data_IF_901653890567
#
_entry.id   IF_901653890567
#
_cell.length_a   1.000
_cell.length_b   1.000
_cell.length_c   1.000
_cell.angle_alpha   90.00
_cell.angle_beta   90.00
_cell.angle_gamma   90.00
#
_symmetry.space_group_name_H-M   'P 1'
#
loop_
_entity.id
_entity.type
_entity.pdbx_description
1 polymer ?
#
# COMPACT_ATOMS: atom_id res chain seq x y z
N UNK A 1 -46.40 27.97 9.38
CA UNK A 1 -45.30 28.82 8.90
C UNK A 1 -43.68 27.94 8.95
N UNK A 2 -43.32 27.02 8.19
CA UNK A 2 -41.95 26.29 7.86
C UNK A 2 -41.47 26.79 7.91
N UNK A 3 -40.39 26.68 9.29
CA UNK A 3 -38.71 26.85 9.14
C UNK A 3 -37.88 26.65 8.76
N UNK A 4 -37.58 27.28 7.15
CA UNK A 4 -36.56 26.51 6.25
C UNK A 4 -35.36 26.63 7.69
N UNK A 5 -34.61 25.17 7.61
CA UNK A 5 -33.35 24.89 8.29
C UNK A 5 -32.31 25.03 7.40
N UNK A 6 -32.29 26.45 7.64
CA UNK A 6 -30.72 27.01 6.88
C UNK A 6 -29.74 27.38 8.25
N UNK A 7 -28.81 26.58 7.43
CA UNK A 7 -27.60 26.35 8.61
C UNK A 7 -27.12 27.76 9.25
N UNK A 8 -26.68 27.84 10.33
CA UNK A 8 -26.52 29.02 11.07
C UNK A 8 -25.34 29.25 10.34
N UNK A 9 -25.20 31.09 10.30
CA UNK A 9 -24.44 31.79 10.08
C UNK A 9 -23.04 31.85 10.79
N UNK A 10 -21.81 32.12 10.41
CA UNK A 10 -20.73 32.73 11.52
C UNK A 10 -20.61 33.26 12.12
N UNK A 11 -21.56 34.57 12.24
CA UNK A 11 -22.39 35.97 13.48
C UNK A 11 -23.33 35.40 14.27
N UNK A 12 -23.85 34.45 13.79
CA UNK A 12 -24.97 33.69 14.65
C UNK A 12 -24.37 32.83 15.81
N UNK A 13 -23.82 32.14 15.34
CA UNK A 13 -22.06 31.17 15.86
C UNK A 13 -21.47 31.96 16.88
N UNK A 14 -20.98 32.95 16.99
CA UNK A 14 -20.28 33.82 17.29
C UNK A 14 -20.89 34.57 18.46
N UNK A 15 -22.46 35.03 18.48
CA UNK A 15 -23.34 35.69 19.23
C UNK A 15 -23.61 34.32 20.23
N UNK A 16 -24.39 33.55 19.64
CA UNK A 16 -24.62 32.07 20.76
C UNK A 16 -23.54 31.79 21.66
N UNK A 17 -22.30 31.70 20.83
CA UNK A 17 -21.12 30.90 21.82
C UNK A 17 -20.27 32.37 22.90
N UNK A 18 -20.70 33.39 22.71
CA UNK A 18 -19.91 34.72 23.16
C UNK A 18 -20.12 34.51 24.64
N UNK A 19 -21.22 33.89 25.36
CA UNK A 19 -21.31 34.02 26.83
C UNK A 19 -21.06 32.20 27.82
N UNK A 20 -20.26 31.32 26.35
CA UNK A 20 -19.88 30.34 27.17
C UNK A 20 -18.20 29.96 27.30
N UNK A 21 -17.97 29.60 28.58
CA UNK A 21 -16.71 29.58 29.28
C UNK A 21 -15.94 29.11 28.50
N UNK A 22 -14.63 29.62 28.00
CA UNK A 22 -13.66 28.71 26.95
C UNK A 22 -13.05 27.40 28.00
N UNK A 23 -13.86 26.38 27.78
CA UNK A 23 -13.34 24.84 28.67
C UNK A 23 -13.13 24.30 27.30
N UNK A 24 -11.94 23.48 27.97
CA UNK A 24 -10.73 22.49 26.89
C UNK A 24 -9.91 23.47 25.94
N UNK A 25 -9.64 25.08 26.80
CA UNK A 25 -8.29 25.84 25.60
C UNK A 25 -7.04 24.89 25.86
N UNK A 26 -7.05 24.36 26.66
CA UNK A 26 -5.47 22.92 26.77
C UNK A 26 -6.00 21.84 26.88
N UNK A 27 -7.16 21.48 26.49
CA UNK A 27 -7.44 19.77 25.67
C UNK A 27 -6.28 20.09 24.42
N UNK A 28 -5.28 20.16 24.38
CA UNK A 28 -4.17 19.24 24.62
C UNK A 28 -5.10 17.83 24.96
N UNK A 29 -5.84 17.33 24.33
CA UNK A 29 -6.12 16.00 23.77
C UNK A 29 -4.75 15.56 23.59
N UNK A 30 -4.23 14.89 24.98
CA UNK A 30 -2.90 14.56 25.03
C UNK A 30 -2.71 13.60 23.95
N UNK A 31 -1.83 14.19 23.06
CA UNK A 31 -1.53 13.59 21.54
C UNK A 31 -0.80 12.16 21.70
N UNK A 32 -1.83 11.46 21.68
CA UNK A 32 -1.36 9.82 22.90
C UNK A 32 -0.40 9.18 21.72
N UNK A 33 0.76 10.06 22.34
CA UNK A 33 1.81 9.12 22.26
C UNK A 33 2.30 8.94 20.08
N UNK A 34 3.80 9.94 20.05
CA UNK A 34 4.22 8.98 18.99
C UNK A 34 3.77 9.46 17.76
N UNK A 35 4.05 10.62 16.52
CA UNK A 35 4.00 9.81 15.21
C UNK A 35 3.84 8.53 15.00
N UNK A 36 2.66 8.10 15.29
CA UNK A 36 2.91 6.31 14.53
C UNK A 36 3.83 5.85 13.57
N UNK A 37 4.15 4.91 13.98
CA UNK A 37 5.19 3.99 12.37
C UNK A 37 3.94 4.39 11.14
N UNK A 38 3.12 4.09 11.03
CA UNK A 38 1.96 4.04 9.85
C UNK A 38 2.24 5.74 9.17
N UNK A 39 2.38 6.62 9.90
CA UNK A 39 2.98 8.15 9.80
C UNK A 39 4.38 8.96 9.10
N UNK A 40 4.83 7.80 10.08
CA UNK A 40 6.81 8.18 9.47
C UNK A 40 6.89 7.02 8.46
N UNK A 41 6.54 5.92 8.11
CA UNK A 41 6.71 5.22 7.13
C UNK A 41 6.47 5.19 5.87
N UNK A 42 5.67 6.35 5.48
CA UNK A 42 6.00 6.77 4.52
C UNK A 42 7.27 7.82 3.68
N UNK A 43 7.96 7.92 4.38
CA UNK A 43 9.50 9.09 5.26
C UNK A 43 10.44 7.88 4.68
N UNK A 44 10.21 7.24 5.42
CA UNK A 44 11.20 6.14 5.32
C UNK A 44 10.95 4.99 4.45
N UNK A 45 9.92 4.76 3.71
CA UNK A 45 9.95 3.99 2.60
C UNK A 45 10.54 4.84 1.57
N UNK A 46 10.45 6.12 1.67
CA UNK A 46 10.80 7.31 0.27
C UNK A 46 12.13 6.64 0.23
N UNK A 47 12.83 6.99 1.30
CA UNK A 47 14.43 6.92 1.27
C UNK A 47 14.95 5.53 1.06
N UNK A 48 14.37 4.82 1.38
CA UNK A 48 14.96 3.58 1.17
C UNK A 48 14.48 2.89 -0.26
N UNK A 49 14.22 3.31 -0.59
CA UNK A 49 12.98 3.37 -2.45
C UNK A 49 14.51 3.74 -2.77
N UNK A 50 14.66 5.02 -3.11
CA UNK A 50 16.20 5.61 -3.26
C UNK A 50 17.27 4.73 -3.42
N UNK A 51 17.33 3.84 -2.18
CA UNK A 51 18.70 3.24 -2.19
C UNK A 51 18.64 1.96 -2.23
N UNK A 52 17.50 1.38 -2.23
CA UNK A 52 17.44 0.43 -3.44
C UNK A 52 16.98 0.44 -5.11
N UNK A 53 16.75 1.24 -5.42
CA UNK A 53 16.76 1.55 -6.78
C UNK A 53 18.18 1.93 -7.31
N UNK A 54 19.29 2.35 -6.67
CA UNK A 54 20.74 2.52 -6.60
C UNK A 54 21.14 1.08 -6.10
N UNK A 55 21.22 0.48 -5.44
CA UNK A 55 21.69 -1.03 -5.42
C UNK A 55 21.35 -2.31 -6.83
N UNK A 56 19.81 -1.89 -6.91
CA UNK A 56 19.45 -2.48 -7.90
C UNK A 56 19.82 -1.84 -9.27
N UNK A 57 20.55 -1.10 -9.58
CA UNK A 57 21.03 -0.47 -10.84
C UNK A 57 22.52 -0.92 -10.99
N UNK A 58 23.02 -1.18 -9.83
CA UNK A 58 24.53 -2.01 -10.02
C UNK A 58 24.43 -3.34 -9.97
N UNK A 59 23.14 -4.10 -10.21
CA UNK A 59 23.08 -5.22 -10.74
C UNK A 59 22.70 -5.55 -12.04
N UNK A 60 23.64 -6.19 -12.86
CA UNK A 60 23.40 -6.59 -14.03
C UNK A 60 21.90 -7.27 -14.38
N UNK A 61 21.84 -8.08 -13.79
CA UNK A 61 20.57 -8.89 -14.13
C UNK A 61 19.23 -8.25 -13.49
N UNK A 62 19.30 -6.98 -12.99
CA UNK A 62 18.35 -6.34 -12.07
C UNK A 62 17.17 -6.33 -13.17
N UNK A 63 17.20 -6.17 -15.04
CA UNK A 63 16.03 -5.96 -16.06
C UNK A 63 14.89 -7.23 -15.50
N UNK A 64 15.55 -8.50 -15.50
CA UNK A 64 15.60 -9.83 -16.11
C UNK A 64 14.73 -10.34 -14.34
N UNK A 65 15.20 -9.64 -12.97
CA UNK A 65 14.70 -10.16 -11.76
C UNK A 65 13.37 -8.86 -11.98
N UNK A 66 12.82 -7.77 -12.31
CA UNK A 66 12.14 -6.84 -12.51
C UNK A 66 10.79 -7.29 -12.93
N UNK A 67 11.43 -8.26 -14.06
CA UNK A 67 10.31 -8.39 -14.84
C UNK A 67 9.90 -9.98 -14.12
N UNK A 68 10.27 -10.22 -13.64
CA UNK A 68 10.23 -11.72 -12.99
C UNK A 68 8.85 -11.83 -11.79
N UNK A 69 9.78 -10.43 -11.22
CA UNK A 69 9.27 -9.80 -9.48
C UNK A 69 7.42 -9.51 -10.25
N UNK A 70 7.77 -8.47 -11.25
CA UNK A 70 6.24 -7.92 -11.82
C UNK A 70 5.23 -8.87 -11.92
N UNK A 71 5.94 -10.47 -12.54
CA UNK A 71 4.81 -11.20 -13.09
C UNK A 71 4.57 -12.18 -11.96
N UNK A 72 4.94 -12.26 -11.15
CA UNK A 72 5.15 -13.05 -9.83
C UNK A 72 3.75 -12.31 -8.82
N UNK A 73 4.03 -11.19 -9.03
CA UNK A 73 2.73 -9.93 -8.13
C UNK A 73 1.60 -9.75 -8.67
N UNK A 74 1.70 -9.94 -10.03
CA UNK A 74 0.68 -10.10 -11.06
C UNK A 74 -0.30 -11.30 -10.87
N UNK A 75 0.39 -12.28 -10.74
CA UNK A 75 -0.02 -13.89 -10.40
C UNK A 75 -0.88 -13.61 -9.16
N UNK A 76 0.18 -13.31 -7.85
CA UNK A 76 -0.55 -13.31 -6.73
C UNK A 76 -2.35 -12.34 -6.61
N UNK A 77 -1.74 -11.77 -7.39
CA UNK A 77 -2.77 -10.47 -7.19
C UNK A 77 -4.19 -11.41 -7.91
N UNK A 78 -4.16 -11.84 -8.90
CA UNK A 78 -5.06 -12.29 -9.90
C UNK A 78 -5.69 -13.77 -8.99
N UNK A 79 -4.81 -14.11 -8.18
CA UNK A 79 -5.25 -15.34 -7.36
C UNK A 79 -5.67 -14.71 -6.30
N UNK A 80 -5.59 -13.61 -5.70
CA UNK A 80 -6.37 -12.88 -4.41
C UNK A 80 -7.83 -12.58 -4.22
N UNK A 81 -8.51 -13.00 -3.59
CA UNK A 81 -9.96 -12.68 -3.23
C UNK A 81 -10.25 -11.55 -1.79
N UNK A 82 -11.19 -10.55 -2.56
CA UNK A 82 -11.45 -10.03 -1.59
C UNK A 82 -12.53 -10.47 -0.40
N UNK A 83 -11.77 -10.08 0.69
CA UNK A 83 -12.23 -11.03 2.18
C UNK A 83 -13.64 -10.15 2.47
N UNK A 84 -14.18 -8.90 1.81
CA UNK A 84 -14.89 -8.41 2.31
C UNK A 84 -16.17 -8.10 1.23
N UNK A 85 -15.66 -8.80 0.07
CA UNK A 85 -16.44 -8.54 -1.51
C UNK A 85 -16.96 -10.21 -0.80
N UNK A 86 -16.03 -11.04 -0.85
CA UNK A 86 -16.63 -12.53 -0.36
C UNK A 86 -17.36 -12.97 0.65
N UNK A 87 -17.15 -12.16 1.94
CA UNK A 87 -18.07 -12.24 2.69
C UNK A 87 -19.72 -11.77 2.76
N UNK A 88 -19.89 -10.61 1.38
CA UNK A 88 -21.28 -10.23 0.94
C UNK A 88 -21.63 -11.01 0.15
N UNK A 89 -21.15 -11.56 -0.80
CA UNK A 89 -21.72 -12.94 -1.82
C UNK A 89 -22.10 -14.10 -0.55
N UNK A 90 -21.23 -14.40 0.19
CA UNK A 90 -22.02 -15.51 0.92
C UNK A 90 -22.92 -15.25 1.93
N UNK A 91 -22.71 -13.92 2.53
CA UNK A 91 -24.36 -13.95 3.52
C UNK A 91 -25.31 -13.50 2.53
N UNK A 92 -24.90 -13.07 1.43
CA UNK A 92 -26.16 -13.44 0.08
C UNK A 92 -26.76 -14.63 -0.16
N UNK A 93 -26.06 -15.72 0.51
CA UNK A 93 -26.26 -17.65 0.13
C UNK A 93 -25.26 -18.24 -0.98
N UNK A 94 -24.65 -17.16 -1.69
CA UNK A 94 -23.70 -18.01 -2.57
C UNK A 94 -22.76 -19.00 -2.22
N UNK A 95 -22.45 -20.32 -2.15
CA UNK A 95 -20.89 -20.42 -2.21
C UNK A 95 -20.27 -20.33 -2.21
N UNK A 96 -18.96 -19.98 -1.01
CA UNK A 96 -17.83 -19.62 -0.99
C UNK A 96 -17.16 -19.59 -2.01
N UNK A 97 -16.73 -21.34 -2.98
CA UNK A 97 -16.12 -21.41 -3.84
C UNK A 97 -16.75 -21.05 -5.32
N UNK A 98 -18.32 -20.86 -5.38
CA UNK A 98 -18.61 -19.85 -6.26
C UNK A 98 -18.17 -18.41 -6.50
N UNK A 99 -18.31 -18.04 -5.42
CA UNK A 99 -18.33 -16.17 -5.06
C UNK A 99 -16.62 -16.05 -5.10
N UNK A 100 -15.61 -16.82 -5.00
CA UNK A 100 -14.26 -16.81 -5.39
C UNK A 100 -14.29 -17.09 -6.58
N UNK A 101 -14.88 -17.46 -7.46
CA UNK A 101 -14.44 -17.58 -8.95
C UNK A 101 -15.55 -16.18 -9.29
N UNK A 102 -16.48 -16.14 -9.11
CA UNK A 102 -17.11 -15.20 -9.65
C UNK A 102 -16.39 -13.61 -9.72
N UNK A 103 -15.82 -13.29 -8.18
CA UNK A 103 -15.28 -12.06 -8.08
C UNK A 103 -13.37 -12.32 -9.05
N UNK A 104 -13.03 -13.00 -9.17
CA UNK A 104 -12.05 -13.28 -10.06
C UNK A 104 -12.29 -13.18 -10.92
N UNK A 105 -13.21 -13.84 -11.48
CA UNK A 105 -13.57 -13.34 -12.81
C UNK A 105 -14.12 -11.83 -13.34
N UNK A 106 -14.66 -11.24 -12.11
CA UNK A 106 -15.12 -9.80 -12.50
C UNK A 106 -14.28 -8.75 -11.88
N UNK A 107 -12.83 -8.83 -11.71
CA UNK A 107 -12.03 -7.65 -11.00
C UNK A 107 -12.25 -7.52 -10.16
N UNK A 108 -13.23 -8.15 -8.68
CA UNK A 108 -13.33 -8.29 -7.51
C UNK A 108 -14.71 -7.32 -7.14
N UNK A 109 -15.29 -7.04 -8.43
CA UNK A 109 -16.68 -6.07 -8.25
C UNK A 109 -17.44 -7.15 -7.88
N UNK A 110 -17.89 -6.96 -6.31
CA UNK A 110 -19.07 -7.77 -5.90
C UNK A 110 -20.42 -7.14 -6.90
N UNK A 111 -20.86 -6.30 -7.36
CA UNK A 111 -22.12 -6.12 -8.13
C UNK A 111 -22.07 -7.22 -9.38
N UNK A 112 -20.75 -7.44 -10.24
CA UNK A 112 -20.65 -8.02 -11.77
C UNK A 112 -20.72 -9.32 -11.07
N UNK A 113 -19.66 -9.64 -9.85
CA UNK A 113 -19.80 -10.92 -9.95
C UNK A 113 -21.22 -11.39 -9.27
N UNK A 114 -22.00 -10.87 -8.62
CA UNK A 114 -23.55 -10.99 -8.68
C UNK A 114 -24.14 -11.52 -9.76
N UNK A 115 -23.91 -10.99 -10.54
CA UNK A 115 -24.65 -10.82 -12.16
C UNK A 115 -24.31 -12.48 -12.59
N UNK A 116 -22.51 -12.43 -12.78
CA UNK A 116 -22.20 -13.42 -12.92
C UNK A 116 -22.88 -14.95 -12.32
N UNK A 117 -23.24 -14.87 -11.17
CA UNK A 117 -23.52 -15.76 -10.61
C UNK A 117 -24.93 -16.29 -10.23
N UNK A 118 -25.70 -14.85 -10.92
CA UNK A 118 -26.69 -15.63 -10.81
C UNK A 118 -27.03 -16.21 -12.52
N UNK A 119 -26.58 -15.07 -13.75
CA UNK A 119 -26.31 -16.38 -14.89
C UNK A 119 -26.07 -17.59 -15.02
N UNK A 120 -25.01 -17.88 -13.87
CA UNK A 120 -24.47 -19.36 -13.97
C UNK A 120 -25.06 -20.16 -12.65
N UNK A 121 -26.21 -19.57 -12.36
CA UNK A 121 -26.89 -20.23 -11.23
C UNK A 121 -26.98 -21.51 -11.45
N UNK A 122 -27.34 -22.19 -12.53
CA UNK A 122 -27.93 -23.50 -12.78
C UNK A 122 -26.69 -24.44 -13.41
N UNK A 123 -25.68 -23.82 -13.51
CA UNK A 123 -24.56 -24.99 -14.16
C UNK A 123 -23.70 -25.39 -12.86
N UNK A 124 -23.64 -26.46 -13.00
CA UNK A 124 -22.79 -27.90 -12.24
C UNK A 124 -21.32 -27.72 -12.36
N UNK A 125 -20.89 -27.49 -13.41
CA UNK A 125 -19.25 -27.07 -13.84
C UNK A 125 -18.95 -25.92 -13.17
N UNK A 126 -19.73 -24.78 -12.44
CA UNK A 126 -19.44 -23.97 -12.13
C UNK A 126 -17.99 -24.26 -10.67
N UNK A 127 -19.43 -25.14 -9.77
CA UNK A 127 -18.44 -25.89 -8.49
C UNK A 127 -16.81 -26.25 -8.20
N UNK A 128 -16.58 -27.00 -9.95
CA UNK A 128 -15.42 -27.25 -10.54
C UNK A 128 -14.49 -26.53 -10.22
N UNK A 129 -13.26 -27.19 -9.08
CA UNK A 129 -11.82 -26.16 -8.99
C UNK A 129 -11.18 -25.34 -10.07
N UNK A 130 -11.32 -24.27 -10.13
CA UNK A 130 -10.48 -23.62 -11.38
C UNK A 130 -9.08 -24.55 -11.63
N UNK A 131 -8.75 -24.84 -13.13
CA UNK A 131 -7.54 -25.83 -13.57
C UNK A 131 -6.29 -25.12 -12.88
N UNK A 132 -5.73 -25.60 -11.75
CA UNK A 132 -4.21 -25.31 -11.43
C UNK A 132 -4.13 -25.68 -9.80
N UNK A 133 -5.10 -25.67 -9.08
CA UNK A 133 -5.03 -26.79 -7.84
C UNK A 133 -4.53 -27.68 -8.10
N UNK A 134 -3.39 -28.50 -7.87
CA UNK A 134 -3.18 -29.73 -7.85
C UNK A 134 -2.46 -29.75 -5.99
N UNK A 135 -3.06 -30.67 -5.30
CA UNK A 135 -2.10 -30.29 -3.85
C UNK A 135 -0.86 -31.44 -4.00
N UNK A 136 0.42 -30.98 -4.45
CA UNK A 136 1.41 -31.65 -4.41
C UNK A 136 2.16 -32.05 -2.98
N UNK A 137 1.59 -33.31 -3.13
CA UNK A 137 1.54 -34.22 -1.92
C UNK A 137 3.41 -34.81 -2.17
N UNK A 138 4.07 -34.83 -1.44
CA UNK A 138 5.43 -35.17 -1.09
C UNK A 138 6.18 -36.42 -2.06
N UNK A 139 7.33 -36.62 -3.18
CA UNK A 139 7.94 -37.66 -3.29
C UNK A 139 9.30 -37.05 -3.66
N UNK A 140 10.38 -37.17 -2.75
CA UNK A 140 11.71 -37.33 -2.66
C UNK A 140 12.46 -38.46 -3.68
N UNK A 141 13.11 -37.99 -4.85
CA UNK A 141 14.77 -38.32 -4.67
C UNK A 141 15.60 -38.00 -5.55
N UNK A 142 16.51 -37.40 -5.22
CA UNK A 142 17.90 -37.75 -5.82
C UNK A 142 18.28 -37.31 -7.52
N UNK A 143 19.47 -36.52 -7.19
CA UNK A 143 19.70 -36.25 -8.32
C UNK A 143 21.05 -35.08 -8.54
N UNK A 144 21.97 -35.16 -7.52
CA UNK A 144 23.11 -33.83 -7.71
C UNK A 144 24.06 -34.20 -9.00
N UNK A 145 24.29 -32.93 -9.63
CA UNK A 145 25.36 -32.65 -10.06
C UNK A 145 25.47 -31.38 -10.74
N UNK A 146 26.99 -30.53 -10.26
CA UNK A 146 27.31 -29.67 -10.32
C UNK A 146 27.97 -29.21 -12.03
N UNK A 147 28.30 -27.92 -12.32
CA UNK A 147 28.91 -27.14 -12.90
C UNK A 147 28.78 -28.16 -14.66
N UNK A 148 28.72 -26.79 -15.67
CA UNK A 148 29.63 -26.55 -16.30
C UNK A 148 29.50 -25.21 -17.15
N UNK A 149 30.39 -24.20 -16.70
CA UNK A 149 30.62 -22.86 -16.91
C UNK A 149 31.39 -22.32 -18.58
N UNK A 150 30.43 -21.94 -19.66
CA UNK A 150 31.07 -21.74 -20.81
C UNK A 150 31.11 -19.89 -20.62
N UNK A 151 32.30 -19.37 -20.29
CA UNK A 151 32.32 -17.38 -20.38
C UNK A 151 32.56 -17.14 -21.59
N UNK A 152 31.79 -15.87 -22.21
CA UNK A 152 32.24 -15.14 -22.66
C UNK A 152 32.24 -14.49 -24.34
N UNK A 153 32.38 -13.73 -25.21
CA UNK A 153 32.19 -12.07 -24.63
C UNK A 153 31.69 -11.19 -25.27
N UNK A 154 31.06 -9.65 -24.94
CA UNK A 154 30.59 -9.01 -25.42
C UNK A 154 29.20 -8.23 -25.28
N UNK A 155 29.00 -7.33 -24.69
CA UNK A 155 28.23 -6.62 -25.11
C UNK A 155 28.05 -5.54 -24.28
N UNK A 156 29.35 -4.82 -24.18
CA UNK A 156 28.92 -3.06 -24.00
C UNK A 156 28.15 -2.12 -24.54
N UNK A 157 27.49 -3.12 -25.30
CA UNK A 157 25.78 -2.38 -26.09
C UNK A 157 24.70 -2.81 -25.36
N UNK A 158 25.09 -3.98 -24.32
CA UNK A 158 24.02 -4.42 -23.90
C UNK A 158 23.61 -3.65 -22.50
N UNK A 159 24.55 -3.54 -22.34
CA UNK A 159 24.56 -2.80 -20.49
C UNK A 159 24.29 -1.13 -20.95
N UNK A 160 24.28 -0.40 -21.55
CA UNK A 160 23.80 0.43 -21.89
C UNK A 160 21.64 0.17 -22.21
N UNK A 161 21.52 -0.51 -23.13
CA UNK A 161 20.20 -0.65 -22.99
C UNK A 161 19.32 -0.94 -22.18
N UNK A 162 20.02 -1.97 -21.42
CA UNK A 162 19.66 -2.78 -19.56
C UNK A 162 19.30 -1.65 -18.65
N UNK A 163 20.60 -0.79 -18.44
CA UNK A 163 20.47 0.73 -18.07
C UNK A 163 19.37 1.19 -18.34
N UNK A 164 19.08 1.76 -19.57
CA UNK A 164 17.67 2.50 -19.89
C UNK A 164 16.39 2.20 -20.01
N UNK A 165 16.39 0.18 -20.13
CA UNK A 165 15.22 -0.07 -19.55
C UNK A 165 14.91 -0.17 -18.27
N UNK A 166 16.16 -0.33 -16.99
CA UNK A 166 15.56 0.08 -15.74
C UNK A 166 15.46 1.16 -15.34
N UNK A 167 15.86 2.42 -16.03
CA UNK A 167 16.04 3.75 -15.96
C UNK A 167 14.01 3.94 -16.44
N UNK A 168 13.66 3.14 -17.16
CA UNK A 168 12.06 3.58 -17.72
C UNK A 168 11.17 2.42 -16.79
N UNK A 169 11.77 1.20 -16.46
CA UNK A 169 11.16 0.55 -15.34
C UNK A 169 10.96 1.73 -14.44
N UNK A 170 12.06 2.03 -13.61
CA UNK A 170 11.94 3.09 -12.74
C UNK A 170 10.96 4.68 -12.48
N UNK A 171 11.21 4.54 -13.91
CA UNK A 171 10.43 6.27 -14.10
C UNK A 171 8.89 5.79 -13.92
N UNK A 172 8.62 4.33 -14.64
CA UNK A 172 6.91 4.12 -14.46
C UNK A 172 6.38 4.15 -13.19
N UNK A 173 7.51 2.76 -12.60
CA UNK A 173 7.09 2.94 -10.96
C UNK A 173 6.59 4.09 -10.13
N UNK A 174 7.80 4.95 -10.90
CA UNK A 174 7.58 6.62 -9.94
C UNK A 174 6.41 7.40 -10.14
N UNK A 175 5.74 7.34 -11.43
CA UNK A 175 4.60 7.70 -12.16
C UNK A 175 3.40 6.74 -11.35
N UNK A 176 3.73 5.46 -11.14
CA UNK A 176 2.50 4.29 -9.93
C UNK A 176 2.54 5.41 -8.35
N UNK A 177 3.61 5.90 -7.91
CA UNK A 177 3.61 6.39 -6.63
C UNK A 177 1.85 7.38 -6.19
N UNK A 178 1.71 7.34 -7.45
CA UNK A 178 0.39 8.62 -7.08
C UNK A 178 -0.56 7.86 -6.07
N UNK A 179 -0.83 8.99 -4.64
CA UNK A 179 -1.33 8.26 -3.53
C UNK A 179 -3.50 7.97 -3.91
N UNK A 180 -3.45 6.81 -3.76
CA UNK A 180 -4.87 6.45 -4.15
C UNK A 180 -5.52 6.78 -3.01
N UNK A 181 -6.36 7.51 -2.75
CA UNK A 181 -7.34 7.94 -1.94
C UNK A 181 -8.66 7.25 -1.87
N UNK A 182 -8.91 6.72 -0.37
CA UNK A 182 -10.39 5.83 -0.79
C UNK A 182 -11.50 6.57 -0.95
N UNK A 183 -12.43 5.71 -2.47
CA UNK A 183 -13.46 6.81 -2.69
C UNK A 183 -14.82 7.07 -1.91
N UNK A 184 -14.43 5.98 -0.87
CA UNK A 184 -15.61 6.22 0.07
C UNK A 184 -15.23 7.52 0.87
N UNK A 185 -14.20 7.55 1.26
CA UNK A 185 -13.54 8.53 2.12
C UNK A 185 -13.85 9.92 1.39
N UNK A 186 -13.55 10.10 0.35
CA UNK A 186 -13.40 10.80 -0.19
C UNK A 186 -15.45 11.35 -0.79
N UNK A 187 -15.88 11.03 -1.00
CA UNK A 187 -17.34 11.12 -0.90
C UNK A 187 -17.78 11.53 0.37
N UNK A 188 -17.39 10.66 1.33
CA UNK A 188 -18.10 11.57 2.77
C UNK A 188 -17.51 12.67 3.34
N UNK A 189 -16.04 13.01 2.83
CA UNK A 189 -15.99 14.36 3.24
C UNK A 189 -16.19 15.41 1.88
N UNK A 190 -16.29 15.02 0.90
CA UNK A 190 -16.95 16.03 -0.13
C UNK A 190 -18.48 16.34 0.11
N UNK A 191 -18.99 15.57 0.83
CA UNK A 191 -20.64 15.58 1.32
C UNK A 191 -20.60 16.49 2.48
N UNK A 192 -19.80 17.00 2.94
CA UNK A 192 -19.44 17.89 4.34
C UNK A 192 -19.15 18.93 3.71
N UNK A 193 -18.74 19.29 2.81
CA UNK A 193 -18.59 20.26 2.02
C UNK A 193 -17.08 20.57 1.93
N UNK A 194 -15.91 19.56 1.73
CA UNK A 194 -14.76 20.29 1.84
C UNK A 194 -14.22 20.11 0.04
N UNK A 195 -13.25 20.56 -0.15
CA UNK A 195 -12.91 20.36 -1.59
C UNK A 195 -11.96 19.24 -2.10
N UNK A 196 -12.05 18.69 -3.00
CA UNK A 196 -11.83 17.29 -3.46
C UNK A 196 -9.85 17.64 -3.25
N UNK A 197 -9.49 18.67 -3.52
CA UNK A 197 -7.78 18.66 -3.55
C UNK A 197 -7.46 18.74 -2.17
N UNK A 198 -8.32 19.16 -1.25
CA UNK A 198 -7.88 19.32 0.09
C UNK A 198 -8.46 18.28 1.08
N UNK A 199 -9.57 17.46 0.50
CA UNK A 199 -9.93 15.89 0.89
C UNK A 199 -8.57 15.07 0.51
N UNK A 200 -8.23 14.96 -0.50
CA UNK A 200 -7.10 14.16 -1.33
C UNK A 200 -5.91 14.10 -0.70
N UNK A 201 -5.66 15.67 -0.39
CA UNK A 201 -4.05 15.85 0.41
C UNK A 201 -4.67 15.34 1.74
N UNK A 202 -5.35 15.66 3.11
CA UNK A 202 -6.24 15.09 4.06
C UNK A 202 -6.11 13.68 4.20
N UNK A 203 -6.49 13.01 2.79
CA UNK A 203 -6.53 11.57 3.38
C UNK A 203 -5.29 10.83 3.40
N UNK A 204 -4.28 11.32 2.20
CA UNK A 204 -2.52 11.03 1.70
C UNK A 204 -2.09 11.52 3.33
N UNK A 205 -2.12 12.56 4.04
CA UNK A 205 -1.52 12.53 5.53
C UNK A 205 -1.86 11.79 5.89
N UNK A 206 -3.35 11.09 6.10
CA UNK A 206 -4.30 10.26 7.11
C UNK A 206 -3.80 8.91 7.09
N UNK A 207 -3.20 8.63 5.83
CA UNK A 207 -3.08 7.20 5.40
C UNK A 207 -4.76 6.82 5.39
N UNK A 208 -5.26 7.44 4.55
CA UNK A 208 -6.96 7.08 4.38
C UNK A 208 -7.82 6.80 5.53
N UNK A 209 -7.67 7.31 6.43
CA UNK A 209 -8.10 7.34 7.56
C UNK A 209 -9.41 8.97 7.82
N UNK A 210 -10.35 8.54 7.21
CA UNK A 210 -11.44 9.67 7.27
C UNK A 210 -11.54 10.43 8.52
N UNK A 211 -11.58 10.24 9.51
CA UNK A 211 -11.64 10.58 10.89
C UNK A 211 -10.75 11.96 11.76
N UNK A 212 -9.61 11.34 11.07
CA UNK A 212 -8.41 11.83 11.58
C UNK A 212 -8.21 12.90 9.71
N UNK A 213 -8.29 12.52 8.96
CA UNK A 213 -8.23 13.42 7.72
C UNK A 213 -9.90 14.70 7.92
N UNK A 214 -10.98 14.56 8.42
CA UNK A 214 -11.72 15.57 8.93
C UNK A 214 -10.99 16.00 10.23
N UNK A 215 -10.44 16.00 11.12
CA UNK A 215 -10.12 16.57 12.11
C UNK A 215 -8.57 17.48 11.53
N UNK A 216 -7.95 16.70 10.71
CA UNK A 216 -6.59 17.48 10.10
C UNK A 216 -7.35 19.06 8.97
N UNK A 217 -8.37 18.46 8.20
CA UNK A 217 -9.07 19.60 7.41
C UNK A 217 -9.91 20.49 8.25
N UNK A 218 -10.18 20.04 9.12
CA UNK A 218 -10.73 21.16 9.78
C UNK A 218 -9.98 22.23 11.27
N UNK A 219 -7.96 21.63 11.24
CA UNK A 219 -7.67 21.83 12.28
C UNK A 219 -6.22 23.21 11.48
N UNK A 220 -4.56 22.94 11.78
CA UNK A 220 -3.92 23.67 11.33
C UNK A 220 -3.18 23.08 10.32
N UNK A 221 -3.77 21.88 9.53
CA UNK A 221 -3.05 21.44 8.70
C UNK A 221 -1.66 20.96 8.12
N UNK A 222 -1.35 20.45 9.75
CA UNK A 222 0.18 20.12 9.68
C UNK A 222 0.10 18.71 9.77
N UNK A 223 0.72 17.59 9.03
CA UNK A 223 1.90 18.17 8.51
C UNK A 223 1.49 18.24 6.99
N UNK A 224 2.38 19.25 6.26
CA UNK A 224 2.06 19.34 4.92
C UNK A 224 2.45 18.37 3.99
N UNK A 225 1.53 17.53 3.43
CA UNK A 225 1.34 16.72 1.91
C UNK A 225 2.68 16.72 1.07
N UNK A 226 3.71 17.87 1.14
CA UNK A 226 4.76 17.72 0.99
C UNK A 226 5.80 17.71 1.31
N UNK A 227 5.72 17.46 2.73
CA UNK A 227 6.58 17.13 3.67
C UNK A 227 6.64 15.35 3.96
N UNK A 228 5.71 14.87 3.12
CA UNK A 228 5.40 13.62 3.45
C UNK A 228 5.99 13.07 1.99
N UNK A 229 6.61 13.91 1.33
CA UNK A 229 7.35 13.43 -0.16
C UNK A 229 9.10 13.35 0.33
N UNK A 230 9.20 14.55 1.16
CA UNK A 230 10.37 14.46 1.53
C UNK A 230 10.65 12.95 1.93
N UNK A 231 11.80 11.98 1.79
CA UNK A 231 12.35 11.10 2.69
C UNK A 231 13.15 11.66 3.77
N UNK A 232 13.62 10.19 4.54
CA UNK A 232 14.27 10.59 5.95
C UNK A 232 15.59 11.46 5.90
N UNK A 233 15.79 11.75 6.65
CA UNK A 233 17.37 12.76 6.77
C UNK A 233 18.31 11.49 6.38
N UNK A 234 19.08 10.99 5.40
CA UNK A 234 20.14 9.62 5.49
C UNK A 234 21.26 10.12 5.95
N UNK A 235 21.28 11.07 7.18
CA UNK A 235 22.52 11.20 8.62
C UNK A 235 21.96 10.99 9.84
N UNK A 236 20.46 10.53 9.69
CA UNK A 236 19.50 10.22 10.96
C UNK A 236 20.63 9.01 11.48
N UNK A 237 20.35 8.60 12.80
CA UNK A 237 20.71 7.82 13.48
C UNK A 237 19.51 6.76 12.97
N UNK A 238 18.75 6.97 12.82
CA UNK A 238 17.14 6.22 12.42
C UNK A 238 17.40 5.70 11.10
N UNK A 239 17.94 6.32 10.21
CA UNK A 239 18.18 5.85 8.46
C UNK A 239 19.29 5.09 8.55
N UNK A 240 20.49 5.53 9.43
CA UNK A 240 22.16 4.21 9.31
C UNK A 240 21.56 2.97 10.28
N UNK A 241 21.21 3.50 11.71
CA UNK A 241 20.76 1.89 12.04
C UNK A 241 19.38 0.87 10.77
N UNK A 242 18.63 1.45 10.21
CA UNK A 242 17.85 0.78 9.35
C UNK A 242 19.41 0.01 8.37
N UNK A 243 19.72 0.96 7.80
CA UNK A 243 20.61 0.74 6.43
C UNK A 243 21.86 -0.26 7.03
N UNK A 244 22.08 0.09 8.43
CA UNK A 244 23.25 -1.31 9.27
C UNK A 244 22.62 -2.67 9.18
N UNK A 245 21.26 -2.62 9.71
CA UNK A 245 20.91 -4.48 9.43
C UNK A 245 20.39 -5.15 8.14
N UNK A 246 21.35 -6.36 8.29
CA UNK A 246 21.42 -6.85 7.67
C UNK A 246 20.31 -7.98 6.76
N UNK A 247 18.56 -7.62 7.34
CA UNK A 247 18.04 -8.20 7.00
C UNK A 247 17.07 -6.95 6.04
N UNK A 248 17.38 -5.73 6.44
CA UNK A 248 16.54 -4.72 5.39
C UNK A 248 17.68 -4.64 4.42
N UNK A 249 19.25 -4.99 4.35
CA UNK A 249 20.52 -4.61 3.58
C UNK A 249 19.72 -5.70 1.77
N UNK A 250 19.34 -7.07 2.37
CA UNK A 250 19.45 -8.36 1.60
C UNK A 250 17.80 -8.00 1.17
N UNK A 251 16.95 -7.35 1.94
CA UNK A 251 15.60 -7.32 1.53
C UNK A 251 15.63 -5.80 0.35
N UNK A 252 16.58 -4.70 0.40
CA UNK A 252 16.78 -4.10 -0.79
C UNK A 252 17.23 -4.41 -2.10
N UNK A 253 18.00 -5.01 -1.60
CA UNK A 253 18.68 -6.13 -3.15
C UNK A 253 17.47 -6.63 -4.19
N UNK A 254 16.26 -7.01 -3.52
CA UNK A 254 15.43 -7.93 -4.19
C UNK A 254 14.40 -6.98 -4.94
N UNK A 255 14.06 -7.06 -5.95
CA UNK A 255 12.74 -6.14 -6.86
C UNK A 255 11.48 -6.71 -5.90
N UNK A 256 11.30 -7.39 -5.53
CA UNK A 256 9.94 -7.16 -4.64
C UNK A 256 9.77 -6.43 -3.51
N UNK A 257 10.88 -6.57 -2.93
CA UNK A 257 11.00 -5.24 -1.77
C UNK A 257 10.44 -4.57 -2.27
N UNK A 258 11.27 -3.80 -3.35
CA UNK A 258 11.48 -1.99 -3.88
C UNK A 258 9.97 -2.08 -4.46
N UNK A 259 9.02 -3.28 -5.07
CA UNK A 259 7.33 -3.02 -5.66
C UNK A 259 6.86 -3.55 -4.54
N UNK A 260 7.23 -3.82 -3.08
CA UNK A 260 6.18 -3.75 -2.10
C UNK A 260 6.00 -2.46 -1.47
N UNK A 261 7.39 -1.87 -1.33
CA UNK A 261 7.70 -0.75 -0.65
C UNK A 261 6.68 0.56 -2.07
N UNK A 262 6.63 0.25 -2.78
CA UNK A 262 5.85 1.48 -3.76
C UNK A 262 4.71 1.17 -3.63
N UNK A 263 4.09 -0.12 -3.95
CA UNK A 263 2.62 -0.52 -3.67
C UNK A 263 2.38 -0.14 -2.16
N UNK A 264 3.08 -0.51 -0.92
CA UNK A 264 2.72 0.83 0.04
C UNK A 264 2.59 2.21 0.45
N UNK A 265 3.55 2.70 -0.98
CA UNK A 265 3.27 4.13 -1.19
C UNK A 265 2.12 4.66 -2.04
N UNK A 266 1.81 3.83 -2.60
CA UNK A 266 0.63 4.09 -3.61
C UNK A 266 -0.75 3.97 -2.52
N UNK A 267 -0.83 3.15 -1.88
CA UNK A 267 -1.98 2.51 -1.40
C UNK A 267 -1.41 1.94 0.13
N UNK A 268 -1.17 3.05 1.17
CA UNK A 268 -1.04 2.59 2.79
C UNK A 268 -1.97 1.25 3.32
N UNK A 269 -3.00 1.18 2.53
CA UNK A 269 -4.16 -0.06 3.22
C UNK A 269 -3.27 -1.46 2.78
N UNK A 270 -2.32 -1.53 1.91
CA UNK A 270 -1.77 -2.56 1.43
C UNK A 270 -0.34 -3.01 2.16
N UNK A 271 -0.20 -2.55 2.99
CA UNK A 271 0.91 -2.53 4.38
C UNK A 271 0.80 -3.49 4.86
N UNK A 272 -0.72 -3.42 5.93
CA UNK A 272 -0.59 -4.97 6.34
C UNK A 272 -0.25 -6.04 5.32
N UNK A 273 -1.06 -6.08 4.16
CA UNK A 273 -0.66 -7.12 3.01
C UNK A 273 0.92 -7.77 3.55
N UNK A 274 1.94 -6.60 3.20
CA UNK A 274 3.33 -6.66 3.08
C UNK A 274 3.86 -7.52 4.28
N UNK A 275 3.64 -6.82 5.15
CA UNK A 275 3.69 -7.48 6.33
C UNK A 275 3.14 -8.95 7.00
N UNK A 276 2.92 -9.44 6.29
CA UNK A 276 2.35 -10.90 6.11
C UNK A 276 3.23 -11.09 4.84
N UNK A 277 3.84 -10.93 4.40
CA UNK A 277 4.33 -11.38 3.40
C UNK A 277 5.76 -12.37 3.46
N UNK A 278 6.01 -13.35 2.92
CA UNK A 278 7.51 -13.82 3.69
C UNK A 278 8.56 -13.66 3.44
N UNK A 279 8.60 -12.96 2.55
CA UNK A 279 9.60 -11.96 2.11
C UNK A 279 10.05 -10.29 2.15
N UNK A 280 8.74 -9.95 2.30
CA UNK A 280 9.04 -8.44 2.31
C UNK A 280 8.79 -7.98 3.72
N UNK A 281 7.70 -9.01 4.85
CA UNK A 281 7.00 -9.19 5.94
C UNK A 281 8.34 -9.07 6.79
N UNK A 282 9.56 -9.14 7.06
CA UNK A 282 10.99 -9.97 7.64
C UNK A 282 11.74 -8.60 7.91
N UNK A 283 11.39 -7.79 6.52
CA UNK A 283 12.40 -6.80 6.50
C UNK A 283 11.74 -5.29 7.19
N UNK A 284 10.19 -5.09 6.77
CA UNK A 284 9.27 -4.46 7.65
C UNK A 284 9.03 -4.65 8.85
N UNK A 285 8.96 -6.02 9.50
CA UNK A 285 8.96 -6.02 11.25
C UNK A 285 10.41 -5.20 11.45
N UNK A 286 11.66 -5.50 11.13
CA UNK A 286 12.55 -4.88 11.39
C UNK A 286 12.76 -3.30 11.56
N UNK A 287 12.50 -2.88 10.00
CA UNK A 287 12.21 -1.08 9.85
C UNK A 287 11.20 -0.81 11.45
N UNK A 288 9.98 -1.34 11.57
CA UNK A 288 9.43 -1.19 12.86
C UNK A 288 10.05 -0.85 13.87
N UNK A 289 10.76 -2.51 14.12
CA UNK A 289 11.45 -2.71 15.45
C UNK A 289 12.43 -1.72 15.60
N UNK A 290 13.15 -1.32 14.67
CA UNK A 290 14.06 -0.03 14.59
C UNK A 290 13.75 1.37 15.16
N UNK A 291 13.09 1.42 14.13
CA UNK A 291 11.47 2.57 14.85
C UNK A 291 11.35 2.91 16.22
N UNK A 292 10.80 2.29 16.34
CA UNK A 292 10.60 2.04 17.83
C UNK A 292 11.38 1.98 19.13
N UNK A 293 12.53 1.40 18.61
CA UNK A 293 13.75 1.29 19.47
C UNK A 293 14.42 2.53 19.96
N UNK A 294 14.28 3.29 18.57
CA UNK A 294 15.22 4.60 18.81
C UNK A 294 14.00 5.96 18.79
N UNK A 295 12.95 5.33 18.99
CA UNK A 295 11.89 6.38 19.32
C UNK A 295 11.16 6.00 20.38
N UNK A 296 11.66 5.45 21.64
CA UNK A 296 11.80 5.43 23.38
C UNK A 296 12.72 5.90 23.79
N UNK A 297 14.16 6.03 23.40
CA UNK A 297 15.03 6.88 23.52
C UNK A 297 15.39 8.11 23.34
#
# INVERSE_FOLDING_TARGET
>A
RKQEQKAPDKDAILKATANLPSRNVDRTVAQHNMRDFQTELRKILVSLIEVAQKLLALNPDAVELFKKANAMLDEDEEDRVDEIALRQLTEMGFPESRAVKALRLNHMSVTQAMEWLIEHADDPAVDAPLPGQTPSEAAAEAGASSAEATAGPSSEAGGEEAKDELTEIFKKIRRKREFRPDPRAVIALMEMGFDEKEVVDALRVNNNQQNAACEWLLGDRKPSPEDLDKGIDTNSPLFQAILENPVVQLGLTNPKTLLAFEDMLENPLNSTQWMNDPETGPVMLQISRIFQTLNRT
#
